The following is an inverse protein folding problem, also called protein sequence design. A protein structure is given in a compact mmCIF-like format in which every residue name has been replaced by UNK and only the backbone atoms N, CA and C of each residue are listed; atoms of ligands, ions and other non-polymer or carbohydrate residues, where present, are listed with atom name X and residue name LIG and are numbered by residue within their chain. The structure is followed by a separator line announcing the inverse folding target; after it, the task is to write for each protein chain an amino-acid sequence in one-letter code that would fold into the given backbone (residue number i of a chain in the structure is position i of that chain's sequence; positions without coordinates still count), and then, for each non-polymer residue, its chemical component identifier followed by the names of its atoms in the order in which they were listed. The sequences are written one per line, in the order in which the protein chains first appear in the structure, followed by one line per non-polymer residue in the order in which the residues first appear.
data_IF_736657982984
#
_entry.id   IF_736657982984
#
_cell.length_a   1.000
_cell.length_b   1.000
_cell.length_c   1.000
_cell.angle_alpha   90.00
_cell.angle_beta   90.00
_cell.angle_gamma   90.00
#
_symmetry.space_group_name_H-M   'P 1'
#
loop_
_entity.id
_entity.type
_entity.pdbx_description
1 polymer ?
#
# COMPACT_ATOMS: atom_id res chain seq x y z
N UNK A 1 -5.28 23.28 23.69
CA UNK A 1 -4.80 23.21 22.83
C UNK A 1 -3.74 21.78 23.03
N UNK A 2 -4.62 20.90 22.31
CA UNK A 2 -4.24 19.15 22.81
C UNK A 2 -3.56 18.90 21.30
N UNK A 3 -2.51 18.43 21.76
CA UNK A 3 -0.83 18.16 20.97
C UNK A 3 -1.25 17.26 19.77
N UNK A 4 -1.67 18.12 18.52
CA UNK A 4 -1.50 17.23 17.16
C UNK A 4 -0.84 16.29 16.73
N UNK A 5 0.65 16.37 17.00
CA UNK A 5 2.12 16.10 16.92
C UNK A 5 1.52 14.64 17.31
N UNK A 6 0.89 14.50 18.35
CA UNK A 6 0.99 13.28 19.43
C UNK A 6 -0.01 11.89 18.55
N UNK A 7 -0.67 12.58 17.58
CA UNK A 7 -1.73 11.66 17.04
C UNK A 7 -1.01 11.37 15.90
N UNK A 8 -0.31 12.48 14.97
CA UNK A 8 0.22 12.05 13.97
C UNK A 8 2.12 10.84 14.05
N UNK A 9 2.08 10.70 15.12
CA UNK A 9 3.26 9.93 15.45
C UNK A 9 2.41 8.34 15.80
N UNK A 10 1.15 8.02 15.85
CA UNK A 10 0.18 6.98 16.15
C UNK A 10 -0.61 6.53 15.09
N UNK A 11 -0.53 7.64 14.01
CA UNK A 11 -1.28 7.65 12.73
C UNK A 11 0.11 6.67 11.73
N UNK A 12 1.22 6.35 11.70
CA UNK A 12 2.22 5.68 10.79
C UNK A 12 1.72 4.64 10.56
N UNK A 13 0.91 4.08 9.92
CA UNK A 13 0.44 2.76 9.90
C UNK A 13 1.24 1.91 8.52
N UNK A 14 0.87 1.15 8.32
CA UNK A 14 1.74 -0.15 7.45
C UNK A 14 1.95 0.73 6.15
N UNK A 15 0.73 1.12 5.87
CA UNK A 15 1.09 1.79 4.59
C UNK A 15 1.82 2.84 4.24
N UNK A 16 2.43 3.47 5.49
CA UNK A 16 3.31 4.30 4.88
C UNK A 16 4.66 3.68 4.53
N UNK A 17 4.97 1.76 4.40
CA UNK A 17 6.01 1.20 4.38
C UNK A 17 5.13 0.37 2.86
N UNK A 18 4.35 0.26 2.44
CA UNK A 18 4.04 0.46 0.93
C UNK A 18 4.69 0.22 0.19
N UNK A 19 5.50 -0.19 -0.79
CA UNK A 19 6.21 -0.31 -2.16
C UNK A 19 5.53 0.11 -3.36
N UNK A 20 3.75 -0.18 -3.03
CA UNK A 20 2.93 0.65 -4.03
C UNK A 20 3.04 2.41 -3.96
N UNK A 21 3.73 2.81 -2.70
CA UNK A 21 3.49 4.09 -2.66
C UNK A 21 4.50 4.56 -3.72
N UNK A 22 3.91 5.60 -4.23
CA UNK A 22 4.44 6.75 -5.66
C UNK A 22 4.36 5.64 -6.79
N UNK A 23 3.59 4.56 -6.75
CA UNK A 23 3.33 3.83 -8.13
C UNK A 23 2.20 4.29 -9.02
N UNK A 24 2.00 4.22 -10.37
CA UNK A 24 0.86 4.30 -10.94
C UNK A 24 -0.26 3.48 -10.43
N UNK A 25 -1.04 4.13 -9.62
CA UNK A 25 -2.61 3.37 -9.40
C UNK A 25 -3.10 2.39 -10.57
N UNK A 26 -3.11 2.94 -11.91
CA UNK A 26 -2.96 1.63 -13.11
C UNK A 26 -2.94 0.69 -13.53
N UNK A 27 -1.31 0.72 -12.88
CA UNK A 27 -1.01 -1.04 -12.33
C UNK A 27 -1.36 -1.99 -11.59
N UNK A 28 -2.20 -0.81 -10.87
CA UNK A 28 -3.01 -2.41 -9.31
C UNK A 28 -4.79 -2.28 -9.66
N UNK A 29 -4.62 -1.29 -10.74
CA UNK A 29 -6.37 -1.47 -11.06
C UNK A 29 -6.34 -1.75 -13.00
N UNK A 30 -5.76 -2.47 -13.70
CA UNK A 30 -5.28 -2.43 -15.04
C UNK A 30 -7.23 -2.61 -15.72
N UNK A 31 -7.16 -2.40 -17.06
CA UNK A 31 -8.56 -2.65 -17.38
C UNK A 31 -8.81 -4.42 -17.47
N UNK A 32 -9.56 -4.39 -18.05
CA UNK A 32 -10.30 -5.55 -17.52
C UNK A 32 -9.48 -6.99 -19.24
N UNK A 33 -8.71 -7.82 -18.37
CA UNK A 33 -8.03 -8.16 -19.62
C UNK A 33 -6.35 -8.23 -19.62
N UNK A 34 -5.87 -7.03 -19.29
CA UNK A 34 -5.00 -6.85 -19.42
C UNK A 34 -4.07 -7.27 -18.03
N UNK A 35 -2.34 -7.31 -18.53
CA UNK A 35 -1.78 -7.85 -17.46
C UNK A 35 -1.39 -7.06 -15.61
N UNK A 36 -1.47 -8.09 -15.36
CA UNK A 36 -1.29 -7.93 -13.92
C UNK A 36 0.39 -8.56 -13.32
N UNK A 37 1.16 -8.81 -13.93
CA UNK A 37 2.34 -8.89 -13.89
C UNK A 37 3.28 -8.09 -13.08
N UNK A 38 3.32 -6.97 -13.37
CA UNK A 38 4.07 -5.84 -12.78
C UNK A 38 3.72 -5.20 -11.41
N UNK A 39 2.65 -4.96 -11.22
CA UNK A 39 1.22 -4.70 -10.08
C UNK A 39 2.07 -5.89 -9.04
N UNK A 40 2.35 -7.58 -9.45
CA UNK A 40 2.23 -8.77 -8.74
C UNK A 40 3.73 -8.63 -7.97
N UNK A 41 4.79 -8.26 -9.39
CA UNK A 41 6.36 -8.20 -8.81
C UNK A 41 6.63 -7.35 -7.95
N UNK A 42 6.07 -5.42 -8.02
CA UNK A 42 5.91 -4.94 -6.78
C UNK A 42 5.26 -5.32 -5.19
N UNK A 43 4.21 -5.84 -5.62
CA UNK A 43 3.53 -6.87 -4.40
C UNK A 43 4.49 -7.65 -3.79
N UNK A 44 5.39 -8.73 -5.02
CA UNK A 44 5.77 -9.81 -3.65
C UNK A 44 7.16 -9.24 -3.24
N UNK A 45 7.75 -7.71 -3.43
CA UNK A 45 8.84 -7.84 -2.29
C UNK A 45 8.86 -6.83 -1.50
N UNK A 46 6.80 -6.53 -1.45
CA UNK A 46 6.83 -5.27 -0.25
C UNK A 46 6.27 -6.22 1.25
N UNK A 47 7.21 -5.27 2.21
CA UNK A 47 7.63 -5.41 3.68
C UNK A 47 6.22 -5.48 3.91
N UNK A 48 4.84 -4.91 3.49
CA UNK A 48 4.23 -5.00 4.48
C UNK A 48 2.90 -6.14 3.98
N UNK A 49 2.87 -6.38 3.07
CA UNK A 49 1.99 -7.37 1.83
C UNK A 49 1.04 -8.65 3.02
N UNK A 50 1.80 -9.04 4.25
CA UNK A 50 0.40 -9.55 5.00
C UNK A 50 -0.50 -8.37 5.45
N UNK A 51 0.01 -7.48 6.38
CA UNK A 51 -1.06 -6.43 6.45
C UNK A 51 -1.55 -5.84 5.68
N UNK A 52 -1.67 -5.67 4.35
CA UNK A 52 -2.33 -5.02 3.30
C UNK A 52 -3.32 -6.04 2.89
N UNK A 53 -2.55 -7.69 2.70
CA UNK A 53 -4.19 -8.69 2.77
C UNK A 53 -5.09 -8.75 3.73
N UNK A 54 -4.40 -8.98 4.70
CA UNK A 54 -5.50 -8.89 6.05
C UNK A 54 -6.57 -7.62 6.01
N UNK A 55 -6.28 -6.17 5.69
CA UNK A 55 -7.09 -5.56 5.79
C UNK A 55 -8.14 -5.85 3.88
N UNK A 56 -7.38 -6.23 3.10
CA UNK A 56 -8.45 -6.46 1.77
C UNK A 56 -9.11 -7.87 2.11
N UNK A 57 -9.50 -8.28 2.87
CA UNK A 57 -9.95 -9.63 2.89
C UNK A 57 -11.51 -9.46 3.57
#
# INVERSE_FOLDING_TARGET
MRSVAANELEDQGWQDYANCLGVDPDLFFPERGASTREAKEVCRGCVVREDCLEFAL
#
